data_IF_677684007552
#
_entry.id   IF_677684007552
#
_cell.length_a   1.000
_cell.length_b   1.000
_cell.length_c   1.000
_cell.angle_alpha   90.00
_cell.angle_beta   90.00
_cell.angle_gamma   90.00
#
_symmetry.space_group_name_H-M   'P 1'
#
loop_
_entity.id
_entity.type
_entity.pdbx_description
1 polymer ?
#
# COMPACT_ATOMS: atom_id res chain seq x y z
N UNK A 1 9.13 -23.47 -4.23
CA UNK A 1 7.69 -23.87 -3.76
C UNK A 1 7.77 -24.40 -2.17
N UNK A 2 8.24 -25.26 -1.98
CA UNK A 2 7.61 -25.94 -0.63
C UNK A 2 8.47 -25.14 0.14
N UNK A 3 9.34 -24.13 1.05
CA UNK A 3 9.19 -23.21 1.90
C UNK A 3 8.13 -22.01 1.52
N UNK A 4 7.31 -21.89 0.58
CA UNK A 4 6.11 -21.36 0.61
C UNK A 4 4.72 -22.10 1.01
N UNK A 5 4.74 -23.30 0.29
CA UNK A 5 3.73 -24.39 0.86
C UNK A 5 4.30 -24.73 2.73
N UNK A 6 5.09 -24.41 3.06
CA UNK A 6 5.17 -24.62 4.61
C UNK A 6 4.73 -23.33 5.63
N UNK A 7 5.67 -22.23 4.44
CA UNK A 7 4.97 -20.61 5.18
C UNK A 7 3.58 -20.32 5.14
N UNK A 8 2.83 -20.97 4.32
CA UNK A 8 1.64 -20.93 4.29
C UNK A 8 0.38 -21.79 5.32
N UNK A 9 1.31 -22.81 5.61
CA UNK A 9 0.95 -23.86 6.71
C UNK A 9 0.82 -23.44 7.68
N UNK A 10 2.22 -23.02 8.06
CA UNK A 10 2.37 -22.71 9.85
C UNK A 10 1.83 -21.20 9.83
N UNK A 11 1.51 -20.36 8.79
CA UNK A 11 0.45 -18.51 8.79
C UNK A 11 -0.98 -19.36 8.87
N UNK A 12 -1.36 -19.98 8.51
CA UNK A 12 -2.72 -20.92 8.66
C UNK A 12 -2.77 -21.24 10.02
N UNK A 13 -1.96 -22.40 10.74
CA UNK A 13 -2.35 -22.83 11.94
C UNK A 13 -2.00 -21.88 13.16
N UNK A 14 -1.03 -20.71 13.11
CA UNK A 14 -0.66 -20.14 13.97
C UNK A 14 -1.46 -18.94 14.18
N UNK A 15 -2.11 -18.38 12.78
CA UNK A 15 -2.71 -17.00 12.85
C UNK A 15 -3.79 -16.70 11.87
N UNK A 16 -4.14 -17.76 11.63
CA UNK A 16 -5.39 -18.35 10.53
C UNK A 16 -5.63 -17.36 9.10
N UNK A 17 -4.64 -17.04 9.15
CA UNK A 17 -4.31 -15.96 7.42
C UNK A 17 -4.08 -16.92 6.41
N UNK A 18 -4.69 -16.53 5.78
CA UNK A 18 -4.40 -17.26 3.82
C UNK A 18 -3.31 -16.12 3.30
N UNK A 19 -2.35 -16.77 2.48
CA UNK A 19 -2.01 -16.34 1.69
C UNK A 19 -2.45 -14.84 0.95
N UNK A 20 -2.09 -13.77 0.29
CA UNK A 20 -3.16 -13.13 -0.45
C UNK A 20 -1.72 -13.36 -2.04
N UNK A 21 -2.88 -12.75 -3.18
CA UNK A 21 -1.92 -12.72 -4.06
C UNK A 21 -0.69 -12.39 -4.14
N UNK A 22 -0.24 -11.45 -3.65
CA UNK A 22 1.41 -10.73 -3.22
C UNK A 22 2.65 -11.98 -3.27
N UNK A 23 1.63 -12.70 -2.11
CA UNK A 23 3.00 -13.71 -1.64
C UNK A 23 3.30 -14.75 -2.59
N UNK A 24 2.44 -15.76 -3.67
CA UNK A 24 2.79 -16.17 -4.42
C UNK A 24 3.55 -15.55 -5.66
N UNK A 25 2.93 -14.51 -6.19
CA UNK A 25 3.47 -13.55 -6.92
C UNK A 25 4.82 -13.47 -6.91
N UNK A 26 5.11 -12.83 -5.55
CA UNK A 26 6.48 -13.35 -5.23
C UNK A 26 7.27 -14.01 -5.91
N UNK A 27 6.58 -15.59 -5.29
CA UNK A 27 7.70 -16.70 -5.40
C UNK A 27 7.80 -17.03 -7.21
N UNK A 28 6.19 -16.78 -7.83
CA UNK A 28 6.62 -16.41 -9.03
C UNK A 28 7.66 -15.80 -9.85
N UNK A 29 7.65 -14.74 -9.29
CA UNK A 29 8.64 -13.79 -10.29
C UNK A 29 10.46 -13.73 -9.85
N UNK A 30 10.04 -13.87 -8.48
CA UNK A 30 11.84 -14.97 -7.99
C UNK A 30 11.67 -16.11 -8.49
N UNK A 31 11.14 -16.70 -9.61
CA UNK A 31 11.21 -18.05 -10.14
C UNK A 31 12.13 -17.40 -11.39
N UNK A 32 11.06 -16.71 -11.81
CA UNK A 32 11.50 -16.10 -13.37
C UNK A 32 12.66 -15.27 -13.16
N UNK A 33 13.52 -15.02 -12.14
CA UNK A 33 14.70 -14.90 -12.03
C UNK A 33 14.34 -12.94 -12.00
N UNK A 34 13.01 -12.71 -11.87
CA UNK A 34 13.33 -10.80 -11.75
C UNK A 34 13.87 -10.53 -10.80
N UNK A 35 14.48 -9.26 -10.76
CA UNK A 35 15.32 -8.41 -9.99
C UNK A 35 14.30 -8.11 -8.72
N UNK A 36 14.52 -7.86 -7.18
CA UNK A 36 13.19 -7.65 -6.26
C UNK A 36 13.11 -6.20 -6.13
N UNK A 37 14.22 -5.54 -6.94
CA UNK A 37 13.94 -4.20 -7.16
C UNK A 37 12.80 -3.86 -8.26
N UNK A 38 12.83 -4.27 -8.79
CA UNK A 38 11.43 -4.60 -9.80
C UNK A 38 10.50 -4.77 -9.85
N UNK A 39 9.89 -5.87 -9.09
CA UNK A 39 8.62 -6.57 -8.98
C UNK A 39 7.85 -5.19 -8.82
N UNK A 40 7.51 -3.88 -8.00
CA UNK A 40 6.80 -2.89 -7.48
C UNK A 40 6.54 -2.31 -9.29
N UNK A 41 7.00 -2.09 -10.21
CA UNK A 41 6.96 -1.89 -11.67
C UNK A 41 6.40 -2.83 -12.60
N UNK A 42 7.01 -4.02 -11.96
CA UNK A 42 5.91 -4.83 -13.00
C UNK A 42 3.82 -5.15 -12.51
N UNK A 43 3.91 -4.65 -10.88
CA UNK A 43 2.53 -4.60 -10.19
C UNK A 43 2.50 -3.15 -10.96
N UNK A 44 3.14 -1.86 -11.20
CA UNK A 44 2.14 -0.95 -11.83
C UNK A 44 1.98 -0.77 -13.24
N UNK A 45 2.94 -1.54 -14.02
CA UNK A 45 2.17 -2.35 -15.42
C UNK A 45 1.04 -3.05 -16.00
N UNK A 46 0.97 -3.67 -14.89
CA UNK A 46 -0.29 -4.55 -14.33
C UNK A 46 -1.59 -3.65 -14.27
N UNK A 47 -1.41 -2.89 -13.60
CA UNK A 47 -2.17 -2.06 -12.67
C UNK A 47 -2.49 -0.36 -13.10
N UNK A 48 -1.73 -0.57 -14.50
CA UNK A 48 -2.54 0.74 -15.08
C UNK A 48 -3.71 0.89 -15.55
N UNK A 49 -3.98 -0.42 -16.34
CA UNK A 49 -5.46 -0.81 -17.17
C UNK A 49 -6.48 -0.10 -15.86
N UNK A 50 -6.09 -0.80 -14.97
CA UNK A 50 -7.18 -0.52 -13.70
C UNK A 50 -7.29 1.11 -13.29
N UNK A 51 -6.12 1.82 -13.03
CA UNK A 51 -5.76 3.16 -12.72
C UNK A 51 -7.11 4.22 -14.26
N UNK A 52 -6.84 3.53 -15.25
CA UNK A 52 -6.84 4.44 -16.29
C UNK A 52 -8.80 3.98 -16.03
N UNK A 53 -9.06 2.76 -16.06
CA UNK A 53 -10.86 3.05 -15.62
C UNK A 53 -11.30 3.67 -14.70
N UNK A 54 -10.77 3.36 -13.25
CA UNK A 54 -11.25 4.44 -12.63
C UNK A 54 -10.89 5.54 -12.67
N UNK A 55 -9.91 6.41 -13.47
CA UNK A 55 -9.75 7.51 -14.24
C UNK A 55 -11.29 8.01 -15.11
N UNK A 56 -11.77 7.25 -16.10
CA UNK A 56 -12.99 7.35 -16.89
C UNK A 56 -14.18 7.15 -15.88
N UNK A 57 -14.31 6.49 -15.41
CA UNK A 57 -15.28 6.48 -14.46
C UNK A 57 -15.98 7.81 -13.37
N UNK A 58 -14.21 8.12 -12.94
CA UNK A 58 -14.70 9.51 -11.82
C UNK A 58 -14.65 10.53 -13.20
N UNK A 59 -13.90 10.62 -14.25
CA UNK A 59 -14.60 11.25 -14.95
C UNK A 59 -16.32 11.51 -15.62
N UNK A 60 -16.75 10.31 -16.18
CA UNK A 60 -18.10 10.43 -16.04
C UNK A 60 -19.18 10.52 -15.09
N UNK A 61 -18.32 10.67 -13.56
CA UNK A 61 -19.35 10.31 -12.35
C UNK A 61 -18.73 11.65 -11.40
N UNK A 62 -18.30 13.00 -11.53
CA UNK A 62 -17.19 13.92 -10.89
C UNK A 62 -17.34 13.76 -9.63
N UNK A 63 -17.25 13.17 -8.82
CA UNK A 63 -17.95 12.89 -6.93
C UNK A 63 -16.52 12.64 -6.23
N UNK A 64 -15.76 13.32 -6.09
CA UNK A 64 -13.92 12.96 -5.36
C UNK A 64 -14.58 13.00 -3.60
N UNK A 65 -14.27 12.38 -2.61
CA UNK A 65 -14.52 12.82 -1.23
C UNK A 65 -13.32 13.39 -1.08
N UNK A 66 -14.09 14.19 0.15
CA UNK A 66 -13.69 15.52 0.90
C UNK A 66 -13.33 15.24 2.25
N UNK A 67 -12.47 14.26 2.51
CA UNK A 67 -12.36 14.25 4.13
C UNK A 67 -11.85 15.29 4.81
N UNK A 68 -12.30 15.67 5.96
CA UNK A 68 -12.29 16.48 6.94
C UNK A 68 -11.68 15.63 8.12
N UNK A 69 -10.82 16.62 8.94
CA UNK A 69 -10.10 15.98 9.74
C UNK A 69 -10.08 16.76 11.45
N UNK A 70 -10.08 16.35 12.66
CA UNK A 70 -10.41 16.91 13.61
C UNK A 70 -8.89 17.00 14.16
N UNK A 71 -9.11 18.36 14.73
CA UNK A 71 -7.92 18.99 15.56
C UNK A 71 -7.76 17.86 16.49
N UNK A 72 -6.51 17.60 16.90
CA UNK A 72 -5.99 17.31 18.55
C UNK A 72 -4.69 18.33 18.74
N UNK A 73 -4.60 19.27 18.29
CA UNK A 73 -3.11 19.58 18.32
C UNK A 73 -3.73 20.75 19.60
N UNK A 74 -2.36 21.39 20.16
CA UNK A 74 -2.44 22.60 21.11
C UNK A 74 -3.43 23.94 20.35
N UNK A 75 -3.85 24.28 21.12
CA UNK A 75 -4.85 25.55 21.00
C UNK A 75 -4.47 26.91 21.05
N UNK A 76 -3.89 27.99 20.43
CA UNK A 76 -3.29 29.18 20.76
C UNK A 76 -2.29 29.39 21.06
N UNK A 77 -1.29 28.66 20.71
CA UNK A 77 0.10 28.85 20.97
C UNK A 77 0.52 30.53 20.36
N UNK A 78 0.92 30.95 21.43
CA UNK A 78 1.08 32.32 21.51
C UNK A 78 2.50 32.48 20.45
N UNK A 79 2.90 33.64 19.73
CA UNK A 79 4.33 33.42 19.26
C UNK A 79 5.12 33.52 20.08
N UNK A 80 6.56 32.80 20.51
CA UNK A 80 7.45 33.13 21.41
C UNK A 80 8.97 33.79 20.40
N UNK A 81 9.49 34.99 20.47
CA UNK A 81 10.52 35.29 19.78
C UNK A 81 11.43 34.42 19.91
N UNK A 82 12.40 34.36 18.70
CA UNK A 82 13.56 33.54 18.98
C UNK A 82 14.61 33.47 19.81
N UNK A 83 14.98 34.44 20.43
CA UNK A 83 16.05 35.11 22.10
C UNK A 83 15.28 34.35 23.19
N UNK A 84 13.57 34.35 23.07
CA UNK A 84 13.15 34.06 24.37
C UNK A 84 12.43 32.60 24.65
N UNK A 85 12.54 31.93 23.38
CA UNK A 85 12.98 30.15 22.95
C UNK A 85 13.80 29.67 24.17
N UNK A 86 13.62 28.58 24.51
CA UNK A 86 14.65 28.18 25.10
C UNK A 86 15.67 26.96 24.29
#
# INVERSE_FOLDING_TARGET
>A
LEIAERTEAVMWEKRKIKPNIEFYAGVVLKALGVPNDVMPAIFACNRIAGWVAHYFEQYADNRIIRPVSEYVGPVEQPYVPIDQRN
#
